data_IF_507226968642
#
_entry.id   IF_507226968642
#
_cell.length_a   1.000
_cell.length_b   1.000
_cell.length_c   1.000
_cell.angle_alpha   90.00
_cell.angle_beta   90.00
_cell.angle_gamma   90.00
#
_symmetry.space_group_name_H-M   'P 1'
#
loop_
_entity.id
_entity.type
_entity.pdbx_description
1 polymer ?
#
# COMPACT_ATOMS: atom_id res chain seq x y z
N UNK A 1 13.03 7.70 15.83
CA UNK A 1 12.52 9.08 16.40
C UNK A 1 12.35 9.75 14.61
N UNK A 2 11.91 10.98 14.79
CA UNK A 2 11.28 11.98 13.73
C UNK A 2 12.75 11.83 12.58
N UNK A 3 13.84 11.89 12.72
CA UNK A 3 15.13 11.98 12.34
C UNK A 3 15.41 10.84 11.85
N UNK A 4 15.09 9.51 12.60
CA UNK A 4 15.35 8.30 12.01
C UNK A 4 14.12 7.86 10.77
N UNK A 5 13.07 8.23 11.41
CA UNK A 5 12.16 7.90 10.53
C UNK A 5 12.11 8.81 8.93
N UNK A 6 13.11 9.85 8.79
CA UNK A 6 12.98 10.69 7.74
C UNK A 6 14.40 9.90 7.22
N UNK A 7 15.24 9.69 7.27
CA UNK A 7 16.48 8.65 6.71
C UNK A 7 15.86 7.42 6.03
N UNK A 8 15.02 6.60 7.15
CA UNK A 8 14.56 5.53 6.24
C UNK A 8 13.06 6.21 5.55
N UNK A 9 13.01 6.44 5.35
CA UNK A 9 11.84 7.72 4.25
C UNK A 9 12.59 7.88 2.86
N UNK A 10 13.76 8.21 3.12
CA UNK A 10 14.79 8.69 2.37
C UNK A 10 15.46 7.21 1.30
N UNK A 11 15.95 5.77 2.46
CA UNK A 11 16.65 4.95 2.19
C UNK A 11 15.21 4.22 1.29
N UNK A 12 13.72 4.22 1.62
CA UNK A 12 12.37 3.28 1.10
C UNK A 12 12.35 3.93 -0.09
N UNK A 13 12.48 5.56 -0.23
CA UNK A 13 12.02 5.98 -1.77
C UNK A 13 13.41 6.41 -2.81
N UNK A 14 14.66 6.33 -2.34
CA UNK A 14 15.36 6.01 -3.09
C UNK A 14 15.65 4.36 -3.83
N UNK A 15 15.10 3.35 -3.00
CA UNK A 15 15.17 1.57 -3.76
C UNK A 15 13.97 1.81 -4.35
N UNK A 16 13.01 2.33 -3.93
CA UNK A 16 11.93 2.23 -4.92
C UNK A 16 11.56 3.01 -6.27
N UNK A 17 12.15 4.52 -6.46
CA UNK A 17 11.67 5.19 -7.02
C UNK A 17 13.26 5.57 -7.78
N UNK A 18 14.26 5.12 -7.52
CA UNK A 18 15.70 5.63 -7.60
C UNK A 18 16.19 7.37 -7.65
N UNK A 19 15.08 7.95 -6.89
CA UNK A 19 15.35 9.76 -6.61
C UNK A 19 15.45 9.75 -5.22
N UNK A 20 15.67 11.25 -4.81
CA UNK A 20 16.39 11.47 -3.83
C UNK A 20 14.69 12.13 -3.06
N UNK A 21 14.08 11.46 -1.80
CA UNK A 21 13.25 12.43 -1.13
C UNK A 21 13.47 13.77 -0.63
N UNK A 22 12.49 14.87 -1.49
CA UNK A 22 12.93 16.50 -0.83
C UNK A 22 11.60 16.56 -0.21
N UNK A 23 11.06 15.72 0.27
CA UNK A 23 9.80 16.26 1.20
C UNK A 23 10.24 16.12 2.66
N UNK A 24 9.56 16.67 3.72
CA UNK A 24 9.71 16.02 4.91
C UNK A 24 8.77 14.89 5.00
N UNK A 25 9.27 13.88 6.26
CA UNK A 25 8.22 13.17 7.42
C UNK A 25 8.06 13.83 8.67
N UNK A 26 6.59 14.01 8.81
CA UNK A 26 6.56 14.62 9.82
C UNK A 26 5.62 13.75 10.53
N UNK A 27 5.62 13.56 12.08
CA UNK A 27 5.14 12.97 13.49
C UNK A 27 3.38 13.70 13.44
N UNK A 28 2.61 13.39 13.64
CA UNK A 28 1.58 13.71 14.12
C UNK A 28 1.06 13.32 15.71
N UNK A 29 0.87 13.36 16.45
CA UNK A 29 0.49 12.84 17.83
C UNK A 29 -1.13 12.84 18.13
N UNK A 30 -2.28 13.50 17.06
CA UNK A 30 -3.42 13.67 16.79
C UNK A 30 -4.11 12.69 16.15
N UNK A 31 -3.37 12.44 14.85
CA UNK A 31 -3.59 11.62 14.06
C UNK A 31 -4.23 10.14 14.80
N UNK A 32 -5.00 9.71 15.03
CA UNK A 32 -5.79 8.41 15.84
C UNK A 32 -6.29 7.17 15.00
N UNK A 33 -7.05 7.25 13.61
CA UNK A 33 -7.72 6.67 12.90
C UNK A 33 -6.97 6.80 11.36
N UNK A 34 -5.65 6.94 10.95
CA UNK A 34 -5.17 7.11 10.32
C UNK A 34 -4.07 6.73 10.39
N UNK A 35 -3.01 5.80 9.49
CA UNK A 35 -1.86 5.75 10.49
C UNK A 35 -0.41 6.36 9.74
N UNK A 36 -0.87 6.87 8.05
CA UNK A 36 -0.07 8.02 7.32
C UNK A 36 -1.38 8.39 6.46
N UNK A 37 -0.31 9.86 5.83
CA UNK A 37 -1.25 10.15 4.58
C UNK A 37 0.17 11.46 4.16
N UNK A 38 -0.08 11.38 2.83
CA UNK A 38 0.10 12.08 1.66
C UNK A 38 -0.53 13.61 2.09
N UNK A 39 0.03 14.76 2.10
CA UNK A 39 -0.65 16.43 1.77
C UNK A 39 0.28 16.35 1.53
N UNK A 40 -0.62 17.13 -0.20
CA UNK A 40 -0.27 17.75 -1.52
C UNK A 40 -0.91 19.17 -1.04
N UNK A 41 -0.11 19.85 -0.27
CA UNK A 41 -0.39 21.41 -0.21
C UNK A 41 1.26 22.34 -0.84
N UNK A 42 1.09 23.40 -0.82
CA UNK A 42 2.05 24.37 -1.39
C UNK A 42 3.33 23.93 -1.22
N UNK A 43 3.20 23.25 0.06
CA UNK A 43 4.63 22.96 0.89
C UNK A 43 4.21 21.45 1.49
N UNK A 44 4.41 20.48 0.54
CA UNK A 44 4.17 19.16 0.36
C UNK A 44 4.95 18.26 1.26
N UNK A 45 4.17 17.06 2.44
CA UNK A 45 4.59 16.32 3.19
C UNK A 45 3.98 15.40 4.02
N UNK A 46 4.48 14.17 4.20
CA UNK A 46 3.56 12.99 4.57
C UNK A 46 3.47 13.18 6.08
N UNK A 47 3.16 12.78 6.46
CA UNK A 47 2.37 12.93 7.87
C UNK A 47 1.97 11.11 8.01
N UNK A 48 2.82 10.93 9.80
CA UNK A 48 3.14 9.72 10.37
C UNK A 48 2.50 9.54 11.59
N UNK A 49 1.45 9.09 12.11
CA UNK A 49 0.67 8.92 13.32
C UNK A 49 1.40 8.58 14.29
N UNK A 50 2.07 8.77 15.38
CA UNK A 50 2.80 8.25 16.46
C UNK A 50 2.36 6.67 16.86
N UNK A 51 1.29 6.40 16.82
CA UNK A 51 1.39 4.94 16.53
C UNK A 51 1.90 3.79 15.65
N UNK A 52 2.10 4.24 14.22
CA UNK A 52 2.80 3.93 12.95
C UNK A 52 4.34 3.52 13.69
N UNK A 53 4.69 4.85 13.97
CA UNK A 53 6.15 4.80 14.45
C UNK A 53 6.64 3.91 15.62
N UNK A 54 5.74 3.76 16.48
CA UNK A 54 5.89 2.17 17.51
C UNK A 54 5.48 0.93 16.99
N UNK A 55 5.61 0.36 15.54
CA UNK A 55 5.39 -0.98 15.02
C UNK A 55 6.33 -1.21 14.68
N UNK A 56 6.28 -2.27 13.73
CA UNK A 56 7.73 -2.99 13.63
C UNK A 56 8.06 -2.81 12.17
N UNK A 57 9.80 -2.61 11.65
CA UNK A 57 9.83 -1.89 10.50
C UNK A 57 9.42 -2.11 9.61
N UNK A 58 8.98 -3.40 9.28
CA UNK A 58 7.88 -3.76 7.90
C UNK A 58 6.58 -3.21 7.91
N UNK A 59 6.21 -2.92 9.03
CA UNK A 59 4.84 -2.38 9.26
C UNK A 59 5.05 -0.62 8.80
N UNK A 60 5.62 0.12 9.11
CA UNK A 60 6.38 1.28 8.79
C UNK A 60 6.53 1.59 7.23
N UNK A 61 7.41 0.41 6.81
CA UNK A 61 7.77 0.87 5.58
C UNK A 61 6.97 0.45 4.32
N UNK A 62 5.89 -0.58 4.96
CA UNK A 62 5.05 -0.54 4.03
C UNK A 62 3.65 0.40 3.71
N UNK A 63 3.60 0.56 5.02
CA UNK A 63 2.26 1.75 5.15
C UNK A 63 3.38 3.07 4.61
N UNK A 64 4.72 3.69 4.90
CA UNK A 64 5.44 4.98 4.70
C UNK A 64 5.46 4.56 3.18
N UNK A 65 5.73 3.58 2.36
CA UNK A 65 5.99 3.43 0.85
C UNK A 65 4.87 3.59 0.01
N UNK A 66 3.49 3.47 0.81
CA UNK A 66 1.61 3.49 0.13
C UNK A 66 2.37 5.45 0.14
N UNK A 67 2.48 5.95 1.29
CA UNK A 67 2.54 7.03 0.92
C UNK A 67 3.58 7.76 -0.19
N UNK A 68 4.52 7.20 -0.32
CA UNK A 68 5.65 7.81 -0.46
C UNK A 68 5.01 7.68 -2.49
N UNK A 69 4.78 6.68 -2.68
CA UNK A 69 3.58 6.30 -3.86
C UNK A 69 2.92 7.40 -4.53
N UNK A 70 2.23 8.14 -3.57
CA UNK A 70 1.05 9.19 -3.91
C UNK A 70 2.16 10.33 -4.13
N UNK A 71 3.35 10.33 -3.38
CA UNK A 71 4.22 11.25 -3.70
C UNK A 71 4.93 11.78 -5.05
N UNK A 72 5.42 10.30 -5.23
CA UNK A 72 6.23 10.04 -6.46
C UNK A 72 5.47 10.69 -7.51
N UNK A 73 4.03 9.89 -7.44
CA UNK A 73 3.17 10.42 -8.71
C UNK A 73 3.06 12.07 -9.32
N UNK A 74 2.08 12.56 -8.09
CA UNK A 74 2.51 13.97 -7.39
C UNK A 74 3.20 14.75 -8.15
N UNK A 75 4.31 14.61 -7.96
CA UNK A 75 5.69 15.01 -8.11
C UNK A 75 6.06 14.73 -9.73
N UNK A 76 5.31 14.01 -10.65
CA UNK A 76 5.43 13.81 -11.63
C UNK A 76 4.47 13.92 -12.42
N UNK A 77 3.67 14.71 -11.68
CA UNK A 77 1.88 15.69 -12.40
C UNK A 77 1.11 14.15 -12.89
N UNK A 78 1.68 13.33 -11.95
CA UNK A 78 0.46 11.76 -12.47
C UNK A 78 -0.53 12.09 -11.34
N UNK A 79 -1.96 11.17 -12.21
CA UNK A 79 -2.78 11.09 -11.34
C UNK A 79 -2.16 9.98 -10.18
N UNK A 80 -2.29 10.67 -8.75
CA UNK A 80 -1.78 10.16 -7.42
C UNK A 80 -2.72 9.43 -6.73
N UNK A 81 -4.02 9.32 -6.16
CA UNK A 81 -4.75 9.34 -6.02
C UNK A 81 -5.71 7.42 -5.65
N UNK A 82 -5.47 6.97 -4.39
CA UNK A 82 -5.76 5.20 -4.53
C UNK A 82 -6.38 4.60 -5.69
N UNK A 83 -7.58 5.51 -6.30
CA UNK A 83 -7.92 4.68 -7.18
C UNK A 83 -7.62 5.16 -8.43
N UNK A 84 -6.71 5.68 -8.32
CA UNK A 84 -6.02 5.85 -10.07
C UNK A 84 -5.56 5.08 -10.74
N UNK A 85 -5.22 4.56 -11.69
CA UNK A 85 -4.94 3.79 -12.51
C UNK A 85 -3.24 3.77 -12.71
N UNK A 86 -2.58 4.63 -12.30
CA UNK A 86 -1.08 4.69 -12.59
C UNK A 86 -0.39 4.27 -10.67
N UNK A 87 -1.51 4.88 -9.75
CA UNK A 87 -1.12 4.24 -8.50
C UNK A 87 -1.43 3.15 -7.94
N UNK A 88 -2.10 1.94 -8.78
CA UNK A 88 -2.60 1.31 -8.89
C UNK A 88 -1.20 0.41 -9.05
N UNK A 89 -0.76 0.66 -10.63
CA UNK A 89 0.24 -0.37 -11.37
C UNK A 89 1.53 -0.16 -10.71
N UNK A 90 1.73 1.56 -10.18
CA UNK A 90 2.89 1.54 -9.77
C UNK A 90 3.16 0.54 -8.23
N UNK A 91 2.12 0.52 -7.42
CA UNK A 91 2.03 -0.09 -6.24
C UNK A 91 2.36 -1.31 -6.14
N UNK A 92 1.69 -1.91 -7.47
CA UNK A 92 1.99 -3.57 -7.90
C UNK A 92 2.98 -4.09 -8.36
N UNK A 93 3.42 -3.39 -9.20
CA UNK A 93 5.05 -3.24 -9.47
C UNK A 93 5.91 -3.34 -8.64
N UNK A 94 5.85 -2.31 -7.50
CA UNK A 94 6.70 -2.69 -6.69
C UNK A 94 6.41 -3.40 -4.95
N UNK A 95 4.95 -4.13 -5.22
CA UNK A 95 4.64 -4.75 -4.39
C UNK A 95 4.23 -4.17 -2.87
N UNK A 96 4.37 -2.66 -2.95
CA UNK A 96 3.30 -2.22 -2.08
C UNK A 96 2.06 -2.44 -1.89
N UNK A 97 1.86 -2.07 -1.02
CA UNK A 97 0.16 -2.62 -0.31
C UNK A 97 -0.91 -1.36 -0.56
N UNK A 98 -1.82 -1.12 -1.22
CA UNK A 98 -2.29 -0.68 -1.79
C UNK A 98 -4.22 -0.24 -1.34
N UNK A 99 -4.06 -0.87 -0.11
CA UNK A 99 -5.27 -0.42 0.60
C UNK A 99 -5.61 0.37 1.66
N UNK A 100 -6.37 1.69 1.68
CA UNK A 100 -6.46 2.00 2.49
C UNK A 100 -7.31 1.97 3.81
N UNK A 101 -7.72 0.66 3.78
CA UNK A 101 -8.95 -0.17 5.03
C UNK A 101 -7.43 -1.47 5.87
N UNK A 102 -6.95 -0.49 6.13
CA UNK A 102 -5.86 -1.03 7.16
C UNK A 102 -6.38 -1.25 8.99
N UNK A 103 -6.09 -2.00 9.74
CA UNK A 103 -6.16 -2.12 11.08
C UNK A 103 -4.81 -2.73 11.49
N UNK A 104 -4.63 -1.78 12.74
CA UNK A 104 -3.57 -2.83 13.71
C UNK A 104 -3.73 -3.23 14.56
N UNK A 105 -3.86 -4.50 14.99
CA UNK A 105 -4.35 -5.48 16.00
C UNK A 105 -2.71 -6.20 16.49
N UNK A 106 -2.86 -5.92 18.05
CA UNK A 106 -1.96 -6.60 19.21
C UNK A 106 -0.68 -6.80 18.27
N UNK A 107 -0.34 -5.49 17.61
CA UNK A 107 1.17 -5.70 16.79
C UNK A 107 1.23 -6.14 15.35
N UNK A 108 0.01 -6.73 14.76
CA UNK A 108 -0.08 -7.15 13.49
C UNK A 108 -0.91 -6.13 12.73
N UNK A 109 -0.67 -5.71 11.81
CA UNK A 109 -1.16 -5.24 10.53
C UNK A 109 -1.78 -6.15 9.55
N UNK A 110 -3.31 -5.95 9.14
CA UNK A 110 -4.22 -6.14 9.25
C UNK A 110 -4.99 -5.92 7.56
N UNK A 111 -5.29 -6.49 6.41
CA UNK A 111 -5.70 -5.54 5.25
C UNK A 111 -6.79 -6.33 5.03
N UNK A 112 -8.04 -5.06 4.86
CA UNK A 112 -9.08 -5.16 4.06
C UNK A 112 -9.00 -6.25 2.76
N UNK A 113 -10.07 -7.13 2.81
CA UNK A 113 -9.97 -7.27 1.26
C UNK A 113 -11.49 -7.61 1.11
N UNK A 114 -11.75 -7.58 -0.26
CA UNK A 114 -13.22 -8.29 -0.72
C UNK A 114 -12.99 -10.03 -1.39
N UNK A 115 -13.69 -10.72 -0.78
CA UNK A 115 -14.06 -11.74 -1.26
C UNK A 115 -15.31 -11.91 -2.21
N UNK A 116 -14.70 -12.19 -3.69
CA UNK A 116 -16.01 -12.16 -4.61
C UNK A 116 -16.25 -13.72 -5.06
N UNK A 117 -16.75 -14.14 -5.60
CA UNK A 117 -16.86 -15.47 -6.27
C UNK A 117 -17.72 -15.12 -7.62
N UNK A 118 -16.26 -15.52 -8.41
CA UNK A 118 -16.73 -15.50 -10.05
C UNK A 118 -17.28 -16.31 -10.45
N UNK A 119 -18.26 -16.02 -10.93
CA UNK A 119 -19.34 -17.50 -12.38
C UNK A 119 -18.67 -17.17 -13.65
N UNK A 120 -18.98 -18.23 -14.31
CA UNK A 120 -19.52 -18.36 -15.71
C UNK A 120 -20.78 -19.65 -16.18
N UNK A 121 -21.29 -18.68 -17.28
CA UNK A 121 -22.18 -19.57 -17.79
C UNK A 121 -22.15 -21.19 -18.23
N UNK A 122 -20.92 -21.54 -18.14
CA UNK A 122 -20.05 -22.72 -18.56
C UNK A 122 -20.08 -23.72 -17.05
N UNK A 123 -20.48 -23.30 -15.73
CA UNK A 123 -20.54 -23.62 -14.75
C UNK A 123 -19.11 -23.21 -13.91
N UNK A 124 -17.97 -22.67 -14.14
CA UNK A 124 -16.99 -22.43 -13.81
C UNK A 124 -16.86 -21.18 -12.74
N UNK A 125 -16.30 -21.68 -11.62
CA UNK A 125 -16.30 -20.80 -10.59
C UNK A 125 -14.99 -20.37 -9.86
N UNK A 126 -14.76 -19.25 -9.51
CA UNK A 126 -13.25 -19.35 -8.71
C UNK A 126 -13.82 -18.08 -7.60
N UNK A 127 -12.89 -18.29 -6.42
CA UNK A 127 -13.46 -17.49 -5.41
C UNK A 127 -11.59 -16.30 -5.45
N UNK A 128 -12.28 -14.86 -5.81
CA UNK A 128 -10.88 -13.97 -5.39
C UNK A 128 -11.04 -13.03 -4.39
N UNK A 129 -10.09 -12.77 -4.35
CA UNK A 129 -9.71 -11.55 -3.09
C UNK A 129 -9.35 -10.34 -3.87
N UNK A 130 -10.05 -9.22 -3.82
CA UNK A 130 -9.26 -8.17 -4.31
C UNK A 130 -9.38 -7.18 -3.09
N UNK A 131 -7.65 -6.22 -2.85
CA UNK A 131 -8.02 -5.47 -2.07
C UNK A 131 -9.60 -3.97 -2.59
N UNK A 132 -10.26 -3.42 -1.62
CA UNK A 132 -11.26 -2.64 -1.48
C UNK A 132 -10.62 -1.37 -2.70
N UNK A 133 -11.25 -1.72 -4.19
CA UNK A 133 -10.96 -0.52 -5.16
C UNK A 133 -12.16 -0.54 -5.55
N UNK A 134 -11.74 0.72 -5.83
CA UNK A 134 -13.40 1.71 -6.38
C UNK A 134 -14.31 1.04 -7.03
N UNK A 135 -15.53 1.36 -7.33
CA UNK A 135 -16.46 -0.13 -7.99
C UNK A 135 -16.34 0.25 -9.73
N UNK A 136 -15.50 1.31 -9.67
CA UNK A 136 -14.84 1.72 -11.53
C UNK A 136 -13.46 1.03 -11.94
N UNK A 137 -12.98 0.48 -11.06
CA UNK A 137 -11.60 -0.53 -11.47
C UNK A 137 -11.90 -1.59 -11.26
N UNK A 138 -12.69 -2.82 -11.46
CA UNK A 138 -12.61 -4.42 -11.26
C UNK A 138 -11.51 -4.90 -12.43
N UNK A 139 -10.64 -5.76 -12.32
CA UNK A 139 -10.09 -6.52 -13.22
C UNK A 139 -11.13 -7.55 -13.61
N UNK A 140 -10.98 -7.45 -14.94
CA UNK A 140 -11.83 -8.66 -15.81
C UNK A 140 -11.51 -10.12 -15.60
N UNK A 141 -11.83 -10.68 -15.29
CA UNK A 141 -11.32 -12.05 -15.04
C UNK A 141 -11.77 -13.02 -16.36
N UNK A 142 -11.18 -13.87 -17.44
CA UNK A 142 -11.93 -14.23 -17.73
C UNK A 142 -11.64 -15.84 -17.36
N UNK A 143 -12.90 -16.67 -17.93
CA UNK A 143 -13.21 -18.12 -17.83
C UNK A 143 -12.03 -18.65 -18.27
N UNK A 144 -11.40 -19.79 -18.05
CA UNK A 144 -10.10 -20.61 -18.26
C UNK A 144 -10.75 -21.45 -19.27
N UNK A 145 -12.34 -21.97 -18.94
CA UNK A 145 -12.94 -22.88 -20.37
C UNK A 145 -13.32 -22.33 -21.69
N UNK A 146 -14.19 -21.09 -20.97
CA UNK A 146 -15.01 -20.73 -22.16
C UNK A 146 -14.19 -19.06 -23.18
N UNK A 147 -13.41 -18.81 -22.57
CA UNK A 147 -12.83 -17.52 -22.44
C UNK A 147 -14.08 -16.37 -22.57
N UNK A 148 -15.39 -16.64 -21.54
CA UNK A 148 -15.87 -15.50 -21.65
C UNK A 148 -15.51 -14.77 -20.30
N UNK A 149 -15.99 -13.73 -20.42
CA UNK A 149 -15.76 -12.87 -19.10
C UNK A 149 -16.54 -13.12 -17.67
N UNK A 150 -15.94 -13.32 -16.38
CA UNK A 150 -16.55 -13.86 -15.02
C UNK A 150 -17.83 -12.83 -14.40
N UNK A 151 -18.79 -13.30 -14.04
CA UNK A 151 -19.69 -11.99 -13.84
C UNK A 151 -18.76 -12.35 -11.99
N UNK A 152 -19.11 -10.86 -11.30
CA UNK A 152 -18.51 -11.08 -9.71
C UNK A 152 -19.77 -10.77 -9.22
N UNK A 153 -19.96 -11.50 -7.67
CA UNK A 153 -20.51 -11.51 -7.05
C UNK A 153 -20.06 -11.27 -5.60
N UNK A 154 -19.70 -9.79 -5.03
CA UNK A 154 -19.18 -9.60 -3.64
C UNK A 154 -19.60 -10.54 -2.52
N UNK A 155 -19.15 -11.39 -2.01
CA UNK A 155 -19.67 -11.94 -0.99
C UNK A 155 -19.29 -11.39 0.69
N UNK A 156 -18.22 -10.52 0.80
CA UNK A 156 -18.13 -10.02 1.91
C UNK A 156 -16.82 -9.27 2.18
N UNK A 157 -16.40 -8.53 3.27
CA UNK A 157 -15.10 -8.14 3.84
C UNK A 157 -14.29 -9.60 4.56
N UNK A 158 -12.93 -9.97 4.10
CA UNK A 158 -11.85 -10.46 5.36
C UNK A 158 -10.99 -9.04 5.35
N UNK A 159 -10.29 -9.62 6.87
CA UNK A 159 -9.12 -9.13 6.89
C UNK A 159 -8.12 -10.18 7.15
N UNK A 160 -6.69 -9.95 6.36
CA UNK A 160 -5.70 -10.59 6.24
C UNK A 160 -4.30 -10.28 6.80
N UNK A 161 -3.97 -10.92 7.81
CA UNK A 161 -2.57 -10.35 8.22
C UNK A 161 -1.28 -9.98 7.30
N UNK A 162 -0.93 -9.02 7.18
CA UNK A 162 0.32 -8.35 6.41
C UNK A 162 1.39 -9.40 6.65
N UNK A 163 1.69 -10.09 5.20
CA UNK A 163 3.09 -10.71 5.26
C UNK A 163 3.88 -9.57 4.15
N UNK A 164 5.01 -8.80 4.70
CA UNK A 164 6.31 -8.12 3.90
C UNK A 164 6.68 -8.86 2.63
N UNK A 165 6.11 -8.40 1.39
CA UNK A 165 6.65 -9.17 0.69
C UNK A 165 8.59 -9.16 -0.07
N UNK A 166 9.13 -9.87 -0.84
CA UNK A 166 10.31 -10.16 -0.91
C UNK A 166 11.15 -8.82 -0.75
N UNK A 167 10.71 -7.85 -1.89
CA UNK A 167 11.72 -6.37 -1.88
C UNK A 167 11.47 -5.66 -0.85
N UNK A 168 10.22 -6.09 -0.01
CA UNK A 168 9.95 -5.03 1.22
C UNK A 168 11.13 -5.57 2.31
N UNK A 169 10.74 -6.84 2.66
CA UNK A 169 11.63 -7.44 3.23
C UNK A 169 12.91 -7.35 3.03
N UNK A 170 13.64 -7.88 2.06
CA UNK A 170 15.05 -7.53 1.78
C UNK A 170 15.28 -6.18 2.15
N UNK A 171 14.77 -4.94 1.77
CA UNK A 171 14.98 -3.79 1.96
C UNK A 171 14.93 -3.65 3.16
N UNK A 172 14.51 -3.51 4.23
CA UNK A 172 14.49 -3.36 5.70
C UNK A 172 15.70 -4.13 6.05
N UNK A 173 15.36 -5.87 5.57
CA UNK A 173 17.11 -6.08 6.18
C UNK A 173 17.85 -5.73 6.05
N UNK A 174 18.22 -5.01 4.95
CA UNK A 174 19.31 -4.40 4.39
C UNK A 174 19.41 -2.98 5.49
N UNK A 175 18.37 -2.41 5.28
CA UNK A 175 18.28 -0.86 6.11
C UNK A 175 18.66 -0.56 7.85
N UNK A 176 18.41 -1.72 8.48
CA UNK A 176 19.10 -2.28 9.66
C UNK A 176 20.30 -3.33 10.12
N UNK A 177 21.07 -3.43 8.66
CA UNK A 177 22.54 -4.17 8.82
C UNK A 177 23.34 -2.73 8.76
N UNK A 178 22.90 -1.80 7.66
CA UNK A 178 23.33 -0.13 7.56
C UNK A 178 23.78 0.53 8.50
N UNK A 179 22.37 0.67 9.70
CA UNK A 179 22.28 1.47 10.72
C UNK A 179 23.23 0.56 11.60
N UNK A 180 22.98 -0.63 11.92
CA UNK A 180 24.17 -1.08 12.98
C UNK A 180 25.46 -1.13 12.82
N UNK A 181 26.29 -0.56 11.79
CA UNK A 181 27.58 -0.31 11.30
C UNK A 181 28.07 1.01 11.83
#
# INVERSE_FOLDING_TARGET
DKKELNIFGRYLYKGYFEEDLDIPIEVNNRLKRTHAWFVSDDDPYIEVSKHLIQQNIYIIADILSHELTHYYLYKHDKPYDDKDIEFYALTYKNGISRTESTIIENGILKYEYFKNESKCDCGFKIESYFPVIDNEFRPVLMCPKCNKPLVYNAIGAIYRDFMPGFKLKMTCDWYEREKSK
#
